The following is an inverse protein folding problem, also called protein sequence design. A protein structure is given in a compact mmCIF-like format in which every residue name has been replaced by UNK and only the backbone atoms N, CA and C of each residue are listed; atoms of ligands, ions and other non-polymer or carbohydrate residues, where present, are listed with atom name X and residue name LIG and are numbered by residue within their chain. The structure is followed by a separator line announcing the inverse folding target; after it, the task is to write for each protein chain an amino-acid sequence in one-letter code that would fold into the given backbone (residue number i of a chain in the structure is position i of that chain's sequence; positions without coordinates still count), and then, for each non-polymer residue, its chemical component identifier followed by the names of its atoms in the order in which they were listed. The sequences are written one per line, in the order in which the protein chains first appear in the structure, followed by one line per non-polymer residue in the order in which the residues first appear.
data_IF_226981108129
#
_entry.id   IF_226981108129
#
_cell.length_a   1.000
_cell.length_b   1.000
_cell.length_c   1.000
_cell.angle_alpha   90.00
_cell.angle_beta   90.00
_cell.angle_gamma   90.00
#
_symmetry.space_group_name_H-M   'P 1'
#
loop_
_entity.id
_entity.type
_entity.pdbx_description
1 polymer ?
#
# COMPACT_ATOMS: atom_id res chain seq x y z
N UNK A 1 -14.28 -43.26 5.12
CA UNK A 1 -13.87 -42.16 6.18
C UNK A 1 -12.29 -41.89 6.03
N UNK A 2 -11.23 -40.57 5.91
CA UNK A 2 -10.27 -40.18 5.51
C UNK A 2 -9.57 -40.74 7.04
N UNK A 3 -8.12 -41.51 6.81
CA UNK A 3 -7.27 -40.64 7.38
C UNK A 3 -5.60 -41.06 6.82
N UNK A 4 -4.98 -39.72 5.78
CA UNK A 4 -3.42 -39.61 5.50
C UNK A 4 -2.77 -40.27 7.08
N UNK A 5 -1.69 -40.58 6.36
CA UNK A 5 -0.19 -39.84 6.69
C UNK A 5 0.45 -40.16 5.94
N UNK A 6 1.12 -39.83 4.84
CA UNK A 6 2.25 -38.93 4.79
C UNK A 6 3.92 -39.73 5.53
N UNK A 7 4.37 -40.31 4.80
CA UNK A 7 5.46 -40.77 5.58
C UNK A 7 6.63 -39.92 5.34
N UNK A 8 6.92 -38.96 5.61
CA UNK A 8 7.83 -37.81 5.56
C UNK A 8 8.84 -38.26 6.84
N UNK A 9 9.83 -38.64 6.65
CA UNK A 9 11.21 -38.93 7.52
C UNK A 9 11.44 -37.47 8.42
N UNK A 10 11.43 -36.98 9.01
CA UNK A 10 12.70 -35.62 9.51
C UNK A 10 13.61 -35.68 9.75
N UNK A 11 14.94 -35.62 9.02
CA UNK A 11 16.17 -35.94 9.59
C UNK A 11 16.54 -34.61 10.56
N UNK A 12 17.43 -35.00 11.80
CA UNK A 12 18.22 -33.80 12.44
C UNK A 12 19.33 -33.20 10.86
N UNK A 13 19.25 -31.87 11.11
CA UNK A 13 20.61 -30.93 10.39
C UNK A 13 22.08 -31.62 10.15
N UNK A 14 22.09 -32.28 12.14
CA UNK A 14 23.05 -32.92 12.10
C UNK A 14 23.77 -33.67 11.21
N UNK A 15 22.81 -34.97 10.96
CA UNK A 15 23.21 -36.06 10.20
C UNK A 15 23.55 -36.15 8.59
N UNK A 16 22.50 -34.52 8.02
CA UNK A 16 23.23 -34.31 6.68
C UNK A 16 24.81 -33.59 6.45
N UNK A 17 25.09 -33.01 7.68
CA UNK A 17 26.29 -32.69 7.52
C UNK A 17 28.01 -33.08 7.41
N UNK A 18 27.71 -34.50 7.53
CA UNK A 18 28.62 -35.31 7.51
C UNK A 18 28.81 -35.72 6.02
N UNK A 19 28.01 -35.70 5.10
CA UNK A 19 28.64 -36.35 3.95
C UNK A 19 28.80 -35.49 2.77
N UNK A 20 28.36 -34.14 2.98
CA UNK A 20 28.13 -33.42 2.08
C UNK A 20 29.14 -31.63 2.38
N UNK A 21 30.42 -31.93 2.46
CA UNK A 21 31.34 -30.46 3.12
C UNK A 21 30.58 -29.07 2.52
N UNK A 22 30.67 -28.66 3.12
CA UNK A 22 30.86 -27.15 2.87
C UNK A 22 30.11 -26.72 1.38
N UNK A 23 28.85 -26.47 0.82
CA UNK A 23 27.88 -26.27 -0.05
C UNK A 23 26.67 -26.49 0.50
N UNK A 24 26.35 -26.03 1.63
CA UNK A 24 25.09 -25.15 1.90
C UNK A 24 25.01 -24.03 1.51
N UNK A 25 24.83 -22.69 0.34
CA UNK A 25 24.11 -21.76 0.40
C UNK A 25 23.32 -22.13 1.60
N UNK A 26 23.95 -20.24 2.11
CA UNK A 26 22.79 -19.86 3.22
C UNK A 26 21.69 -19.54 2.51
N UNK A 27 20.92 -20.67 2.72
CA UNK A 27 19.68 -20.10 2.29
C UNK A 27 18.89 -18.80 3.16
N UNK A 28 19.00 -17.70 2.63
CA UNK A 28 18.63 -16.78 3.25
C UNK A 28 17.61 -16.42 2.93
N UNK A 29 16.68 -16.60 4.13
CA UNK A 29 15.30 -15.77 4.18
C UNK A 29 15.07 -14.92 4.08
N UNK A 30 15.28 -13.95 3.36
CA UNK A 30 15.60 -12.66 3.54
C UNK A 30 14.03 -11.95 2.60
N UNK A 31 13.41 -12.48 2.16
CA UNK A 31 12.07 -12.31 1.56
C UNK A 31 11.40 -11.40 2.49
N UNK A 32 11.53 -11.13 3.45
CA UNK A 32 10.31 -10.63 4.89
C UNK A 32 10.77 -9.62 6.04
N UNK A 33 12.25 -8.55 5.37
CA UNK A 33 12.67 -7.80 6.05
C UNK A 33 12.47 -6.92 5.30
N UNK A 34 11.51 -5.98 5.35
CA UNK A 34 11.16 -4.57 4.82
C UNK A 34 12.52 -3.62 4.85
N UNK A 35 13.07 -3.62 4.57
CA UNK A 35 14.64 -2.27 4.62
C UNK A 35 14.39 -1.34 5.50
N UNK A 36 15.31 -1.05 6.75
CA UNK A 36 14.58 -0.08 7.77
C UNK A 36 14.63 1.23 6.77
N UNK A 37 15.65 1.60 5.68
CA UNK A 37 15.34 2.91 4.55
C UNK A 37 14.22 2.73 4.23
N UNK A 38 13.70 1.68 3.34
CA UNK A 38 12.31 1.89 2.55
C UNK A 38 11.11 2.04 3.87
N UNK A 39 11.08 1.23 5.13
CA UNK A 39 10.37 1.79 6.23
C UNK A 39 10.17 3.64 6.24
N UNK A 40 11.12 3.79 6.21
CA UNK A 40 11.83 5.33 6.84
C UNK A 40 11.25 6.32 5.89
N UNK A 41 11.33 5.84 3.83
CA UNK A 41 11.15 6.46 3.00
C UNK A 41 9.20 6.36 2.82
N UNK A 42 8.67 5.43 3.38
CA UNK A 42 7.33 5.06 3.01
C UNK A 42 6.15 5.68 4.01
N UNK A 43 7.25 6.25 4.89
CA UNK A 43 6.75 6.63 6.19
C UNK A 43 6.88 8.01 5.77
N UNK A 44 8.04 8.63 5.23
CA UNK A 44 8.01 10.04 5.17
C UNK A 44 7.11 10.51 3.62
N UNK A 45 6.69 9.51 2.59
CA UNK A 45 5.82 9.70 1.69
C UNK A 45 4.76 10.40 1.56
N UNK A 46 4.14 8.86 3.22
CA UNK A 46 2.79 9.11 3.77
C UNK A 46 2.65 10.01 4.56
N UNK A 47 3.28 10.92 5.21
CA UNK A 47 3.55 12.50 5.64
C UNK A 47 3.37 13.41 5.19
N UNK A 48 4.45 13.27 3.76
CA UNK A 48 3.88 14.03 3.03
C UNK A 48 2.38 14.31 2.05
N UNK A 49 1.83 13.26 1.92
CA UNK A 49 0.67 13.26 1.27
C UNK A 49 -0.16 13.50 2.25
N UNK A 50 -0.40 13.35 3.24
CA UNK A 50 -1.13 13.77 4.29
C UNK A 50 -0.92 15.11 4.69
N UNK A 51 0.25 16.29 4.78
CA UNK A 51 0.47 17.32 4.15
C UNK A 51 0.05 18.31 3.59
N UNK A 52 0.12 17.43 2.04
CA UNK A 52 -0.57 17.67 1.00
C UNK A 52 -1.87 17.62 0.75
N UNK A 53 -2.46 16.91 1.39
CA UNK A 53 -4.23 16.59 1.61
C UNK A 53 -4.41 17.62 2.38
N UNK A 54 -3.78 18.03 3.35
CA UNK A 54 -4.26 19.11 4.43
C UNK A 54 -4.38 20.57 4.26
N UNK A 55 -3.52 20.47 3.02
CA UNK A 55 -3.78 22.29 2.22
C UNK A 55 -4.67 21.93 1.31
N UNK A 56 -5.29 20.78 1.00
CA UNK A 56 -6.42 21.08 -0.08
C UNK A 56 -7.58 22.11 0.43
N UNK A 57 -8.65 22.79 -0.50
CA UNK A 57 -9.75 23.32 0.08
C UNK A 57 -10.63 22.07 0.42
N UNK A 58 -11.50 22.08 1.66
CA UNK A 58 -12.72 21.86 2.39
C UNK A 58 -13.26 21.20 0.91
N UNK A 59 -13.84 21.60 0.41
CA UNK A 59 -14.63 20.86 -1.27
C UNK A 59 -13.87 19.83 -1.79
N UNK A 60 -13.05 20.22 -2.03
CA UNK A 60 -11.51 19.15 -2.70
C UNK A 60 -11.19 17.70 -1.56
N UNK A 61 -10.86 18.14 -0.36
CA UNK A 61 -10.84 17.45 0.57
C UNK A 61 -12.23 16.08 0.78
N UNK A 62 -12.97 16.82 0.74
CA UNK A 62 -14.78 15.88 0.82
C UNK A 62 -15.02 15.21 -0.52
N UNK A 63 -14.47 15.28 -1.55
CA UNK A 63 -14.77 14.88 -3.09
C UNK A 63 -13.49 13.95 -3.02
N UNK A 64 -12.44 13.65 -2.22
CA UNK A 64 -11.60 12.69 -2.09
C UNK A 64 -11.89 11.88 -1.20
N UNK A 65 -12.48 12.55 -0.14
CA UNK A 65 -13.07 11.15 1.12
C UNK A 65 -13.65 10.47 0.38
N UNK A 66 -14.78 11.27 0.23
CA UNK A 66 -16.13 10.23 -0.66
C UNK A 66 -16.22 9.39 -1.56
N UNK A 67 -14.71 9.73 -2.30
CA UNK A 67 -14.59 8.95 -3.47
C UNK A 67 -13.55 7.42 -3.39
N UNK A 68 -12.36 7.92 -2.42
CA UNK A 68 -11.99 6.70 -1.89
C UNK A 68 -11.84 6.14 -0.53
N UNK A 69 -12.53 6.91 0.57
CA UNK A 69 -12.71 6.51 1.51
C UNK A 69 -14.45 5.41 1.48
N UNK A 70 -15.57 6.11 0.81
CA UNK A 70 -16.32 5.47 0.99
C UNK A 70 -17.19 5.20 -0.24
N UNK A 71 -15.71 4.98 -0.89
CA UNK A 71 -15.70 4.16 -2.42
C UNK A 71 -17.44 4.66 -3.38
N UNK A 72 -18.01 6.33 -2.84
CA UNK A 72 -19.36 6.74 -3.69
C UNK A 72 -18.72 7.24 -5.11
N UNK A 73 -19.35 6.82 -6.18
CA UNK A 73 -19.04 7.08 -7.37
C UNK A 73 -19.35 8.68 -7.72
N UNK A 74 -19.36 9.82 -8.73
CA UNK A 74 -19.02 10.89 -9.52
C UNK A 74 -20.48 11.20 -9.11
N UNK A 75 -21.64 10.59 -9.62
CA UNK A 75 -23.01 10.35 -9.37
C UNK A 75 -23.91 10.60 -7.75
N UNK A 76 -23.34 9.97 -7.00
CA UNK A 76 -23.33 9.62 -5.78
C UNK A 76 -22.79 10.80 -5.17
N UNK A 77 -22.01 11.34 -5.25
CA UNK A 77 -21.01 12.25 -4.66
C UNK A 77 -21.45 13.92 -5.07
N UNK A 78 -22.14 13.56 -6.49
CA UNK A 78 -22.81 14.76 -6.87
C UNK A 78 -24.56 14.97 -6.27
N UNK A 79 -24.67 13.92 -5.81
CA UNK A 79 -26.09 13.98 -5.28
C UNK A 79 -26.02 14.75 -3.61
N UNK A 80 -25.07 13.48 -2.61
CA UNK A 80 -24.56 14.58 -1.79
C UNK A 80 -23.52 15.94 -1.25
N UNK A 81 -23.25 16.19 -2.37
CA UNK A 81 -22.91 17.62 -2.40
C UNK A 81 -23.90 18.66 -3.38
N UNK A 82 -24.72 18.38 -3.57
CA UNK A 82 -26.26 18.81 -4.30
C UNK A 82 -25.19 19.98 -5.67
N UNK A 83 -24.40 19.11 -5.91
CA UNK A 83 -23.65 19.63 -7.62
C UNK A 83 -24.00 18.57 -8.83
N UNK A 84 -23.98 18.81 -9.87
CA UNK A 84 -23.69 17.83 -10.83
C UNK A 84 -22.19 17.57 -11.06
N UNK A 85 -22.50 16.48 -11.64
CA UNK A 85 -21.17 15.41 -11.93
C UNK A 85 -19.97 16.04 -12.50
N UNK A 86 -20.54 16.53 -13.17
CA UNK A 86 -19.16 17.73 -14.16
C UNK A 86 -18.78 18.37 -13.09
N UNK A 87 -19.42 19.07 -12.02
CA UNK A 87 -18.95 19.41 -11.23
C UNK A 87 -17.79 18.90 -10.03
N UNK A 88 -18.06 17.98 -9.28
CA UNK A 88 -17.26 16.83 -8.94
C UNK A 88 -15.93 16.33 -9.68
N UNK A 89 -15.99 16.21 -10.95
CA UNK A 89 -14.98 15.85 -11.86
C UNK A 89 -14.24 16.86 -12.07
N UNK A 90 -14.68 18.28 -11.77
CA UNK A 90 -13.81 19.11 -11.81
C UNK A 90 -12.67 19.62 -10.48
N UNK A 91 -13.93 19.03 -9.31
CA UNK A 91 -13.07 19.46 -8.02
C UNK A 91 -11.93 18.30 -7.82
N UNK A 92 -12.50 16.56 -8.22
CA UNK A 92 -11.79 15.49 -8.25
C UNK A 92 -10.24 16.25 -8.67
N UNK A 93 -10.53 16.24 -9.89
CA UNK A 93 -8.91 16.94 -11.26
C UNK A 93 -8.34 18.03 -10.49
N UNK A 94 -8.68 19.33 -10.09
CA UNK A 94 -7.98 20.16 -9.14
C UNK A 94 -7.42 19.26 -8.20
N UNK A 95 -8.08 18.56 -7.27
CA UNK A 95 -7.54 18.23 -5.98
C UNK A 95 -6.66 17.37 -6.37
N UNK A 96 -6.25 16.49 -7.59
CA UNK A 96 -5.32 15.60 -8.00
C UNK A 96 -3.89 16.47 -8.72
N UNK A 97 -4.52 17.75 -9.30
CA UNK A 97 -3.49 19.05 -9.60
C UNK A 97 -2.42 19.55 -8.48
N UNK A 98 -3.37 19.63 -7.33
CA UNK A 98 -2.75 20.65 -6.43
C UNK A 98 -1.45 19.49 -5.52
N UNK A 99 -2.54 18.07 -5.39
CA UNK A 99 -1.43 17.14 -5.14
C UNK A 99 -0.13 17.15 -5.51
N UNK A 100 -0.25 17.05 -6.91
CA UNK A 100 0.88 16.47 -7.65
C UNK A 100 1.76 17.57 -7.87
N UNK A 101 1.29 18.94 -7.35
CA UNK A 101 2.18 20.23 -7.51
C UNK A 101 3.16 19.96 -6.13
N UNK A 102 2.51 19.67 -5.20
CA UNK A 102 3.13 19.19 -3.85
C UNK A 102 4.28 18.26 -3.64
N UNK A 103 3.49 17.37 -4.21
CA UNK A 103 4.39 15.86 -4.30
C UNK A 103 5.64 15.77 -5.49
N UNK A 104 5.44 16.32 -6.23
CA UNK A 104 6.06 15.88 -7.39
C UNK A 104 7.53 17.15 -7.45
N UNK A 105 7.83 18.12 -6.25
CA UNK A 105 8.62 18.29 -6.12
C UNK A 105 9.84 17.51 -5.44
N UNK A 106 9.65 16.48 -5.93
CA UNK A 106 10.57 15.19 -5.81
C UNK A 106 11.92 15.04 -6.82
#
# INVERSE_FOLDING_TARGET
MLLDTNNSQLFSCDEWREEHGDSIELVTDDHQRENPLQQLLDNNLRQRVMEAIETLPEREKLVLTLYYQEELNLKEIGAVLEVGESRVSQLHSQAIKRLRTKLGKL
#
